data_IF_717435694958
#
_entry.id   IF_717435694958
#
_cell.length_a   1.000
_cell.length_b   1.000
_cell.length_c   1.000
_cell.angle_alpha   90.00
_cell.angle_beta   90.00
_cell.angle_gamma   90.00
#
_symmetry.space_group_name_H-M   'P 1'
#
loop_
_entity.id
_entity.type
_entity.pdbx_description
1 polymer ?
#
# COMPACT_ATOMS: atom_id res chain seq x y z
N UNK A 1 -24.11 -17.22 -15.10
CA UNK A 1 -23.77 -18.51 -15.68
C UNK A 1 -22.44 -18.73 -16.05
N UNK A 2 -21.79 -19.50 -15.90
CA UNK A 2 -20.20 -19.72 -16.60
C UNK A 2 -20.13 -20.69 -17.38
N UNK A 3 -20.19 -21.01 -19.18
CA UNK A 3 -19.93 -21.03 -20.12
C UNK A 3 -18.24 -21.17 -20.79
N UNK A 4 -17.63 -22.59 -20.42
CA UNK A 4 -15.79 -22.56 -20.53
C UNK A 4 -15.41 -21.59 -20.25
N UNK A 5 -14.43 -20.10 -19.92
CA UNK A 5 -13.89 -19.26 -19.73
C UNK A 5 -14.59 -17.86 -19.62
N UNK A 6 -15.85 -18.12 -20.21
CA UNK A 6 -16.83 -16.98 -20.43
C UNK A 6 -17.63 -17.25 -18.88
N UNK A 7 -18.13 -15.48 -18.04
CA UNK A 7 -19.15 -15.35 -17.52
C UNK A 7 -19.88 -14.88 -17.82
N UNK A 8 -21.32 -15.48 -17.92
CA UNK A 8 -22.49 -14.22 -18.63
C UNK A 8 -23.37 -13.67 -17.12
N UNK A 9 -23.40 -12.25 -17.36
CA UNK A 9 -24.05 -11.59 -16.15
C UNK A 9 -25.37 -11.67 -15.94
N UNK A 10 -25.92 -11.88 -16.92
CA UNK A 10 -27.15 -11.85 -17.21
C UNK A 10 -27.71 -13.14 -18.10
N UNK A 11 -27.85 -13.89 -17.84
CA UNK A 11 -28.01 -15.37 -18.38
C UNK A 11 -29.74 -15.88 -18.79
N UNK A 12 -30.25 -14.61 -18.04
CA UNK A 12 -31.74 -14.62 -18.68
C UNK A 12 -32.17 -14.08 -20.07
N UNK A 13 -31.28 -13.23 -20.40
CA UNK A 13 -31.01 -12.79 -21.88
C UNK A 13 -31.47 -14.12 -22.99
N UNK A 14 -30.79 -14.83 -22.64
CA UNK A 14 -31.08 -16.37 -23.62
C UNK A 14 -31.96 -16.49 -23.63
N UNK A 15 -33.17 -16.53 -22.71
CA UNK A 15 -34.86 -16.74 -23.57
C UNK A 15 -35.29 -15.64 -24.40
N UNK A 16 -35.07 -14.91 -24.61
CA UNK A 16 -35.20 -13.99 -25.86
C UNK A 16 -35.11 -15.04 -27.32
N UNK A 17 -33.90 -15.70 -27.15
CA UNK A 17 -33.75 -16.53 -28.50
C UNK A 17 -35.04 -17.48 -28.50
N UNK A 18 -35.84 -18.09 -27.69
CA UNK A 18 -37.19 -18.51 -27.49
C UNK A 18 -38.01 -18.05 -28.88
N UNK A 19 -38.04 -16.56 -28.83
CA UNK A 19 -38.83 -16.28 -29.91
C UNK A 19 -38.25 -16.08 -31.64
N UNK A 20 -36.76 -16.33 -31.08
CA UNK A 20 -36.74 -16.79 -32.96
C UNK A 20 -37.53 -17.56 -34.01
N UNK A 21 -37.31 -19.17 -33.47
CA UNK A 21 -38.34 -20.20 -33.86
C UNK A 21 -40.07 -19.57 -34.13
N UNK A 22 -40.22 -18.60 -33.57
CA UNK A 22 -41.74 -18.08 -33.54
C UNK A 22 -41.74 -16.91 -34.48
N UNK A 23 -40.54 -15.73 -34.89
CA UNK A 23 -40.88 -14.86 -36.04
C UNK A 23 -40.14 -15.47 -37.32
N UNK A 24 -39.62 -16.94 -37.30
CA UNK A 24 -39.46 -17.75 -38.47
C UNK A 24 -40.91 -18.10 -38.59
N UNK A 25 -41.85 -18.71 -38.36
CA UNK A 25 -43.16 -19.03 -38.37
C UNK A 25 -43.87 -18.16 -38.82
N UNK A 26 -43.78 -17.08 -38.46
CA UNK A 26 -44.26 -15.96 -38.93
C UNK A 26 -43.94 -15.45 -40.11
N UNK A 27 -42.69 -15.41 -40.21
CA UNK A 27 -42.12 -15.46 -41.79
C UNK A 27 -42.70 -16.73 -42.70
N UNK A 28 -42.79 -17.44 -42.39
CA UNK A 28 -43.46 -18.87 -43.79
C UNK A 28 -44.52 -18.38 -43.37
N UNK A 29 -45.42 -18.40 -42.36
CA UNK A 29 -47.05 -18.16 -41.99
C UNK A 29 -47.14 -17.14 -43.57
N UNK A 30 -46.53 -16.06 -43.20
CA UNK A 30 -46.45 -14.64 -43.91
C UNK A 30 -46.34 -14.49 -45.39
N UNK A 31 -45.51 -15.67 -45.73
CA UNK A 31 -45.43 -15.94 -47.06
C UNK A 31 -46.05 -16.81 -47.79
N UNK A 32 -46.53 -17.76 -47.02
CA UNK A 32 -47.97 -18.52 -47.73
C UNK A 32 -48.66 -18.01 -48.06
N UNK A 33 -49.32 -16.82 -46.93
CA UNK A 33 -50.46 -16.40 -47.09
C UNK A 33 -50.73 -15.36 -48.19
N UNK A 34 -49.16 -14.89 -48.59
CA UNK A 34 -49.22 -13.81 -49.42
C UNK A 34 -49.51 -14.25 -50.68
N UNK A 35 -51.20 -13.94 -50.92
CA UNK A 35 -51.71 -13.42 -52.24
C UNK A 35 -51.23 -12.84 -53.59
N UNK A 36 -50.85 -13.11 -54.31
CA UNK A 36 -50.79 -12.35 -55.66
C UNK A 36 -51.70 -11.09 -55.99
N UNK A 37 -51.52 -10.06 -55.41
CA UNK A 37 -52.89 -9.10 -55.52
C UNK A 37 -52.82 -8.42 -57.45
N UNK A 38 -52.14 -8.67 -57.84
CA UNK A 38 -51.65 -8.77 -59.21
C UNK A 38 -52.48 -9.15 -60.73
N UNK A 39 -53.29 -9.03 -60.79
CA UNK A 39 -54.53 -9.96 -61.52
C UNK A 39 -54.54 -9.29 -62.90
N UNK A 40 -53.27 -9.94 -63.68
CA UNK A 40 -52.61 -9.67 -64.89
C UNK A 40 -53.06 -10.49 -65.97
N UNK A 41 -53.38 -10.86 -66.76
CA UNK A 41 -53.59 -11.95 -67.97
C UNK A 41 -52.04 -12.42 -68.74
N UNK A 42 -51.26 -11.67 -68.49
CA UNK A 42 -49.51 -11.61 -68.78
C UNK A 42 -49.04 -12.63 -67.89
N UNK A 43 -49.48 -12.75 -66.95
CA UNK A 43 -48.74 -13.38 -65.61
C UNK A 43 -48.58 -15.12 -65.99
N UNK A 44 -49.62 -15.35 -67.13
CA UNK A 44 -49.01 -17.28 -67.31
C UNK A 44 -47.43 -17.10 -68.04
N UNK A 45 -47.68 -16.28 -68.60
CA UNK A 45 -45.80 -15.80 -69.05
C UNK A 45 -44.73 -16.33 -68.08
N UNK A 46 -45.08 -15.28 -67.68
CA UNK A 46 -44.40 -15.01 -65.93
C UNK A 46 -44.22 -16.33 -64.92
N UNK A 47 -45.05 -17.25 -64.76
CA UNK A 47 -45.37 -18.16 -64.11
C UNK A 47 -43.91 -19.49 -64.92
N UNK A 48 -43.78 -19.09 -65.63
CA UNK A 48 -43.12 -20.51 -66.92
C UNK A 48 -41.17 -19.91 -66.89
N UNK A 49 -41.45 -18.46 -66.19
CA UNK A 49 -39.95 -18.18 -66.07
C UNK A 49 -39.46 -18.86 -65.42
N UNK A 50 -38.01 -19.57 -65.84
CA UNK A 50 -36.89 -20.08 -64.19
C UNK A 50 -37.29 -18.95 -63.57
N UNK A 51 -36.92 -19.23 -62.04
CA UNK A 51 -36.51 -18.61 -61.26
C UNK A 51 -35.21 -18.24 -61.09
N UNK A 52 -35.02 -16.97 -61.29
CA UNK A 52 -33.60 -16.42 -61.03
C UNK A 52 -32.76 -16.73 -60.20
N UNK A 53 -31.39 -16.84 -60.00
CA UNK A 53 -30.73 -16.94 -58.39
C UNK A 53 -30.88 -16.33 -57.74
N UNK A 54 -31.57 -14.59 -58.22
CA UNK A 54 -31.74 -13.93 -57.13
C UNK A 54 -33.19 -14.29 -56.15
N UNK A 55 -34.09 -14.71 -56.51
CA UNK A 55 -35.44 -15.35 -56.43
C UNK A 55 -35.52 -16.08 -55.28
N UNK A 56 -34.26 -16.79 -54.93
CA UNK A 56 -33.49 -18.21 -54.13
C UNK A 56 -33.00 -17.65 -53.18
N UNK A 57 -32.22 -16.62 -53.46
CA UNK A 57 -31.17 -15.68 -52.13
C UNK A 57 -32.00 -14.74 -51.53
N UNK A 58 -33.31 -14.64 -51.87
CA UNK A 58 -34.21 -13.03 -51.55
C UNK A 58 -33.81 -13.96 -49.74
N UNK A 59 -34.13 -15.19 -49.63
CA UNK A 59 -34.23 -15.79 -48.05
C UNK A 59 -32.68 -15.35 -46.99
N UNK A 60 -31.82 -14.88 -47.71
CA UNK A 60 -30.65 -14.32 -46.88
C UNK A 60 -30.91 -13.12 -45.98
N UNK A 61 -32.00 -12.09 -47.04
CA UNK A 61 -32.42 -11.00 -46.20
C UNK A 61 -33.08 -11.16 -44.66
N UNK A 62 -34.51 -11.93 -44.29
CA UNK A 62 -34.46 -12.59 -42.74
C UNK A 62 -33.66 -13.27 -42.38
N UNK A 63 -32.82 -14.40 -43.04
CA UNK A 63 -31.61 -14.93 -42.41
C UNK A 63 -30.17 -14.34 -41.81
N UNK A 64 -30.63 -12.90 -42.70
CA UNK A 64 -29.15 -11.61 -41.60
C UNK A 64 -29.85 -11.19 -40.90
N UNK A 65 -31.22 -10.44 -40.53
CA UNK A 65 -32.10 -10.71 -39.46
C UNK A 65 -31.81 -11.40 -38.25
N UNK A 66 -31.72 -12.32 -38.45
CA UNK A 66 -32.33 -13.83 -37.29
C UNK A 66 -30.72 -13.62 -36.47
N UNK A 67 -29.99 -13.88 -37.67
CA UNK A 67 -28.05 -13.70 -37.21
C UNK A 67 -27.81 -12.62 -36.33
N UNK A 68 -28.62 -11.48 -36.44
CA UNK A 68 -28.13 -10.18 -36.15
C UNK A 68 -28.74 -10.04 -34.73
N UNK A 69 -30.38 -10.53 -34.73
CA UNK A 69 -31.08 -10.13 -33.44
C UNK A 69 -29.69 -11.45 -32.12
N UNK A 70 -29.71 -12.92 -32.81
CA UNK A 70 -28.77 -14.07 -32.46
C UNK A 70 -27.63 -13.15 -31.68
N UNK A 71 -26.94 -12.24 -32.34
CA UNK A 71 -25.81 -11.60 -31.85
C UNK A 71 -25.73 -10.58 -31.12
N UNK A 72 -26.91 -10.06 -31.20
CA UNK A 72 -27.41 -8.91 -30.01
C UNK A 72 -28.13 -9.50 -28.65
N UNK A 73 -28.91 -10.75 -28.86
CA UNK A 73 -28.96 -11.65 -27.69
C UNK A 73 -27.74 -12.17 -26.45
N UNK A 74 -26.71 -12.59 -27.45
CA UNK A 74 -25.54 -12.92 -26.99
C UNK A 74 -24.70 -11.38 -26.11
N UNK A 75 -24.35 -10.55 -26.62
CA UNK A 75 -23.93 -9.17 -26.33
C UNK A 75 -25.23 -8.61 -25.03
N UNK A 76 -26.35 -8.65 -24.87
CA UNK A 76 -27.63 -8.40 -24.02
C UNK A 76 -27.38 -9.60 -22.62
N UNK A 77 -26.68 -11.04 -23.03
CA UNK A 77 -26.28 -11.91 -21.63
C UNK A 77 -24.71 -11.20 -21.23
N UNK A 78 -24.30 -10.31 -21.47
CA UNK A 78 -22.70 -9.74 -21.04
C UNK A 78 -21.89 -10.84 -20.69
N UNK A 79 -21.10 -11.48 -22.14
CA UNK A 79 -20.17 -11.83 -22.02
C UNK A 79 -19.19 -11.16 -21.16
N UNK A 80 -18.40 -12.14 -20.20
CA UNK A 80 -17.01 -11.37 -19.11
C UNK A 80 -16.39 -12.24 -18.97
N UNK A 81 -14.77 -11.87 -19.37
CA UNK A 81 -13.96 -12.82 -18.67
C UNK A 81 -13.99 -12.47 -17.08
N UNK A 82 -12.99 -13.22 -16.08
CA UNK A 82 -13.08 -13.39 -15.12
C UNK A 82 -11.30 -13.32 -14.86
N UNK A 83 -10.58 -11.73 -14.99
CA UNK A 83 -9.41 -11.70 -14.75
C UNK A 83 -9.07 -12.07 -13.17
N UNK A 84 -7.68 -12.36 -12.90
CA UNK A 84 -7.03 -13.08 -11.67
C UNK A 84 -7.41 -11.75 -11.19
N UNK A 85 -7.69 -12.54 -9.47
CA UNK A 85 -8.18 -11.76 -8.30
C UNK A 85 -7.02 -10.84 -7.79
N UNK A 86 -7.38 -9.52 -7.46
CA UNK A 86 -6.88 -8.06 -6.77
C UNK A 86 -6.45 -8.59 -5.16
N UNK A 87 -5.85 -9.53 -5.39
CA UNK A 87 -5.86 -9.35 -3.40
C UNK A 87 -5.54 -7.78 -2.95
N UNK A 88 -6.57 -7.29 -2.50
CA UNK A 88 -6.84 -6.20 -1.72
C UNK A 88 -6.29 -6.54 -0.01
N UNK A 89 -5.02 -5.87 0.65
CA UNK A 89 -4.99 -6.23 2.20
C UNK A 89 -5.21 -5.26 2.97
N UNK A 90 -6.17 -5.57 4.03
CA UNK A 90 -6.42 -4.01 4.55
C UNK A 90 -6.04 -4.08 5.94
N UNK A 91 -5.65 -5.41 6.63
CA UNK A 91 -5.45 -5.72 8.12
C UNK A 91 -3.88 -5.26 8.24
N UNK A 92 -3.43 -3.75 8.30
CA UNK A 92 -2.17 -3.73 8.79
C UNK A 92 -2.34 -3.45 10.35
N UNK A 93 -0.69 -3.12 10.50
CA UNK A 93 -0.30 -2.69 12.00
C UNK A 93 -0.37 -1.09 12.10
N UNK A 94 -0.78 -0.75 13.40
CA UNK A 94 -0.60 0.72 13.32
C UNK A 94 0.73 0.82 14.03
N UNK A 95 2.16 1.78 13.32
CA UNK A 95 3.06 1.33 14.45
C UNK A 95 3.30 3.05 14.70
N UNK A 96 3.45 3.16 16.15
CA UNK A 96 4.35 4.83 16.43
C UNK A 96 5.78 4.64 17.06
N UNK A 97 6.45 5.18 16.36
CA UNK A 97 7.75 5.49 16.47
C UNK A 97 8.23 6.44 17.47
N UNK A 98 8.57 5.57 18.51
CA UNK A 98 8.71 7.12 19.94
C UNK A 98 10.80 7.17 19.43
N UNK A 99 10.94 8.37 18.87
CA UNK A 99 12.64 8.58 18.76
C UNK A 99 13.10 9.60 19.83
N UNK A 100 14.14 8.87 20.64
CA UNK A 100 14.62 10.04 21.54
C UNK A 100 15.46 10.72 20.76
N UNK A 101 15.63 12.23 20.37
CA UNK A 101 16.25 12.90 19.96
C UNK A 101 17.19 13.86 20.92
N UNK A 102 17.41 13.49 22.39
CA UNK A 102 18.08 14.09 23.30
C UNK A 102 19.50 14.31 22.90
N UNK A 103 20.53 15.56 23.47
CA UNK A 103 21.36 15.42 23.31
C UNK A 103 22.70 14.03 23.51
N UNK A 104 22.34 13.21 24.08
CA UNK A 104 23.03 11.64 24.12
C UNK A 104 23.07 11.25 22.82
N UNK A 105 21.81 11.47 22.13
CA UNK A 105 22.35 10.66 20.80
C UNK A 105 22.61 11.09 19.47
N UNK A 106 23.93 12.16 20.25
CA UNK A 106 24.43 12.75 19.02
C UNK A 106 26.25 11.97 19.40
N UNK A 107 26.08 11.22 20.28
CA UNK A 107 26.72 10.33 20.60
C UNK A 107 27.74 9.79 19.24
N UNK A 108 28.80 9.30 19.26
CA UNK A 108 29.97 8.13 17.74
C UNK A 108 30.24 6.96 19.01
N UNK A 109 29.51 6.29 19.60
CA UNK A 109 29.55 5.21 19.88
C UNK A 109 29.48 3.72 19.77
N UNK A 110 28.43 3.59 18.48
CA UNK A 110 27.87 3.00 17.82
C UNK A 110 28.98 2.28 16.52
N UNK A 111 30.00 2.97 16.04
CA UNK A 111 31.24 3.26 15.15
C UNK A 111 31.49 1.78 15.18
N UNK A 112 31.82 0.97 13.98
CA UNK A 112 32.60 0.35 13.75
C UNK A 112 34.09 0.39 13.98
N UNK A 113 34.78 -0.97 14.09
CA UNK A 113 35.96 -0.25 14.24
C UNK A 113 36.60 0.21 12.89
N UNK A 114 36.19 -0.46 11.64
CA UNK A 114 36.28 0.26 10.36
C UNK A 114 36.56 1.62 10.42
N UNK A 115 34.91 2.04 10.19
CA UNK A 115 34.57 3.41 10.51
C UNK A 115 35.31 4.60 11.73
N UNK A 116 35.57 3.82 12.90
CA UNK A 116 36.67 4.15 13.98
C UNK A 116 37.48 4.98 13.62
N UNK A 117 38.45 3.80 12.73
CA UNK A 117 39.66 4.56 12.30
C UNK A 117 39.62 5.02 11.26
N UNK A 118 38.58 5.17 10.25
CA UNK A 118 38.26 5.78 9.36
C UNK A 118 38.54 7.13 9.78
N UNK A 119 36.89 7.61 10.58
CA UNK A 119 36.92 8.62 11.38
C UNK A 119 38.33 9.43 11.90
N UNK A 120 39.02 8.54 12.64
CA UNK A 120 40.35 9.63 13.37
C UNK A 120 41.37 9.83 12.48
N UNK A 121 41.64 9.78 11.10
CA UNK A 121 42.13 10.40 10.28
C UNK A 121 41.85 11.35 9.49
N UNK A 122 40.66 11.81 10.10
CA UNK A 122 39.91 12.48 9.30
C UNK A 122 40.27 14.07 10.56
N UNK A 123 39.83 15.27 9.49
CA UNK A 123 40.22 16.42 10.30
C UNK A 123 39.28 16.66 11.07
N UNK A 124 38.92 16.86 12.50
CA UNK A 124 37.77 16.71 13.14
C UNK A 124 37.13 17.67 12.85
N UNK A 125 37.64 18.77 12.74
CA UNK A 125 36.88 20.38 13.05
C UNK A 125 36.24 20.47 11.20
N UNK A 126 36.86 19.76 10.27
CA UNK A 126 36.21 20.09 9.01
C UNK A 126 34.96 19.14 8.88
N UNK A 127 35.06 17.76 9.66
CA UNK A 127 34.09 16.74 9.90
C UNK A 127 33.06 17.42 10.63
N UNK A 128 33.21 18.31 11.68
CA UNK A 128 32.34 18.92 12.48
C UNK A 128 31.22 20.54 11.92
N UNK A 129 31.93 20.55 10.75
CA UNK A 129 31.84 21.97 10.46
C UNK A 129 30.93 21.37 9.57
N UNK A 130 30.97 19.86 8.23
CA UNK A 130 30.25 19.82 7.29
C UNK A 130 29.13 19.42 7.45
N UNK A 131 28.66 18.90 8.84
CA UNK A 131 27.91 18.05 9.67
C UNK A 131 27.55 16.93 9.12
N UNK A 132 28.44 15.96 8.56
CA UNK A 132 28.80 14.44 8.33
C UNK A 132 28.87 14.07 9.82
N UNK A 133 29.13 14.39 10.76
CA UNK A 133 28.92 14.02 12.13
C UNK A 133 27.20 12.97 12.49
N UNK A 134 26.51 13.89 12.19
CA UNK A 134 24.80 13.08 12.52
C UNK A 134 24.90 11.69 12.06
N UNK A 135 25.31 11.94 10.82
CA UNK A 135 24.79 10.43 9.73
C UNK A 135 25.78 9.39 10.89
N UNK A 136 26.45 9.26 11.59
CA UNK A 136 27.66 8.43 12.32
C UNK A 136 27.52 8.12 13.99
N UNK A 137 26.32 8.97 14.35
CA UNK A 137 25.88 9.37 15.91
C UNK A 137 24.36 8.14 15.85
N UNK A 138 24.47 8.36 17.18
CA UNK A 138 23.30 7.32 17.72
C UNK A 138 22.13 7.62 16.92
N UNK A 139 21.86 8.89 17.01
CA UNK A 139 20.42 9.09 16.02
C UNK A 139 20.62 8.95 14.43
N UNK A 140 21.84 9.28 13.86
CA UNK A 140 21.51 9.14 12.32
C UNK A 140 21.75 7.33 12.14
N UNK A 141 22.23 6.66 12.51
CA UNK A 141 21.84 5.01 12.65
C UNK A 141 20.61 4.51 13.26
N UNK A 142 20.02 5.21 13.81
CA UNK A 142 18.35 5.16 13.93
C UNK A 142 17.54 5.26 13.21
N UNK A 143 18.00 6.37 12.94
CA UNK A 143 17.00 6.92 11.38
C UNK A 143 17.70 6.20 10.19
N UNK A 144 18.89 5.78 10.15
CA UNK A 144 19.12 4.79 8.87
C UNK A 144 17.86 3.50 9.32
N UNK A 145 18.45 2.96 10.21
CA UNK A 145 17.37 1.43 10.42
C UNK A 145 15.90 1.64 10.33
N UNK A 146 15.41 2.89 11.03
CA UNK A 146 13.98 3.02 10.58
C UNK A 146 13.61 3.26 9.18
N UNK A 147 14.69 4.41 8.26
CA UNK A 147 14.29 4.58 6.73
C UNK A 147 14.25 3.08 6.35
N UNK A 148 14.81 2.20 6.37
CA UNK A 148 15.25 1.04 5.71
C UNK A 148 13.79 -0.08 6.14
N UNK A 149 13.26 0.10 7.90
CA UNK A 149 12.53 -0.23 8.26
C UNK A 149 10.84 -0.04 7.47
N UNK A 150 10.97 1.20 7.42
CA UNK A 150 9.58 2.17 7.03
C UNK A 150 9.49 1.61 5.36
N UNK A 151 10.95 1.69 4.81
CA UNK A 151 10.78 0.94 3.14
C UNK A 151 10.11 -0.06 2.91
N UNK A 152 10.75 -1.19 4.06
CA UNK A 152 10.22 -2.39 3.92
C UNK A 152 8.65 -2.76 3.66
N UNK A 153 7.70 -1.90 4.22
CA UNK A 153 6.32 -1.69 4.72
C UNK A 153 5.24 -1.44 3.71
N UNK A 154 4.47 -2.25 3.41
CA UNK A 154 3.05 -1.93 2.44
C UNK A 154 1.78 -1.72 2.75
N UNK A 155 1.57 -1.87 3.74
CA UNK A 155 0.25 -1.67 4.46
C UNK A 155 0.05 -1.51 5.91
N UNK A 156 0.78 -0.67 6.95
CA UNK A 156 1.49 -0.39 7.76
C UNK A 156 1.24 0.81 7.89
N UNK A 157 0.00 1.13 8.93
CA UNK A 157 0.15 3.28 9.22
C UNK A 157 1.08 3.15 10.04
N UNK A 158 2.27 4.08 10.07
CA UNK A 158 3.11 4.63 10.83
C UNK A 158 3.07 5.86 11.11
N UNK A 159 3.53 6.45 12.42
CA UNK A 159 3.82 7.73 12.79
C UNK A 159 5.17 7.84 13.66
N UNK A 160 5.33 9.29 13.74
CA UNK A 160 6.69 9.49 14.05
C UNK A 160 6.62 10.30 15.88
N UNK A 161 6.65 10.38 16.70
CA UNK A 161 7.03 10.91 17.74
C UNK A 161 8.34 11.01 18.53
N UNK A 162 8.94 12.78 18.29
CA UNK A 162 10.61 12.60 18.63
C UNK A 162 10.17 13.25 20.29
N UNK A 163 11.33 12.63 20.63
CA UNK A 163 11.58 13.47 22.28
C UNK A 163 12.40 13.49 22.98
N UNK A 164 12.87 15.06 23.86
CA UNK A 164 14.13 15.01 24.75
C UNK A 164 13.70 15.95 25.96
N UNK A 165 13.69 16.82 26.14
CA UNK A 165 13.16 17.57 27.31
C UNK A 165 12.08 17.95 27.12
N UNK A 166 11.24 17.65 26.06
CA UNK A 166 10.11 17.62 25.20
C UNK A 166 9.64 16.55 24.32
N UNK A 167 8.19 16.14 24.23
CA UNK A 167 7.98 15.42 23.06
C UNK A 167 6.59 16.05 22.25
N UNK A 168 6.71 15.81 20.95
CA UNK A 168 6.25 16.57 20.06
C UNK A 168 5.39 15.13 19.34
N UNK A 169 4.46 15.52 18.59
CA UNK A 169 4.46 14.20 17.34
C UNK A 169 4.43 15.10 15.93
N UNK A 170 5.95 14.55 15.67
CA UNK A 170 6.53 14.82 14.20
C UNK A 170 5.35 14.28 13.00
N UNK A 171 5.23 13.51 12.63
CA UNK A 171 4.21 12.97 11.94
C UNK A 171 2.90 11.74 12.43
N UNK A 172 1.63 12.20 12.40
CA UNK A 172 0.50 11.37 12.79
C UNK A 172 1.01 10.17 11.92
N UNK A 173 -0.11 9.01 12.33
CA UNK A 173 -0.16 7.38 11.62
C UNK A 173 -0.32 8.36 10.23
N UNK A 174 0.50 7.41 8.82
CA UNK A 174 0.07 7.91 7.73
C UNK A 174 0.90 6.47 6.90
N UNK A 175 0.06 6.26 5.94
CA UNK A 175 0.51 4.97 4.25
C UNK A 175 1.91 5.75 4.12
N UNK A 176 1.97 7.30 3.84
CA UNK A 176 2.62 7.68 2.77
C UNK A 176 3.92 7.75 3.64
N UNK A 177 4.82 6.66 3.15
CA UNK A 177 6.08 6.75 3.64
C UNK A 177 7.09 7.32 3.18
N UNK A 178 6.75 8.31 1.91
CA UNK A 178 7.52 9.31 1.39
C UNK A 178 8.03 10.37 2.28
N UNK A 179 6.40 10.80 2.64
CA UNK A 179 6.44 12.31 3.46
C UNK A 179 7.00 12.03 4.71
N UNK A 180 6.80 10.78 5.07
CA UNK A 180 7.50 10.13 6.69
C UNK A 180 8.92 10.22 6.49
N UNK A 181 9.58 9.71 5.63
CA UNK A 181 10.93 9.45 5.37
C UNK A 181 11.52 11.25 5.56
N UNK A 182 10.92 11.86 4.77
CA UNK A 182 11.27 13.22 4.72
C UNK A 182 11.38 13.86 6.10
N UNK A 183 10.34 13.97 6.89
CA UNK A 183 10.06 14.08 8.47
C UNK A 183 11.15 13.42 9.52
N UNK A 184 11.49 12.40 9.04
CA UNK A 184 12.75 11.83 10.00
C UNK A 184 13.84 11.90 9.65
N UNK A 185 14.38 12.38 8.14
CA UNK A 185 15.55 13.01 7.98
C UNK A 185 15.57 14.18 8.79
N UNK A 186 14.12 15.14 8.52
CA UNK A 186 14.45 16.79 8.98
C UNK A 186 14.43 16.29 10.30
N UNK A 187 14.82 15.53 11.30
CA UNK A 187 14.08 15.46 12.70
C UNK A 187 15.74 15.36 13.09
N UNK A 188 16.81 15.71 12.30
CA UNK A 188 18.03 15.88 12.40
C UNK A 188 18.34 17.85 13.50
N UNK A 189 17.72 18.64 12.65
CA UNK A 189 17.57 20.03 12.63
C UNK A 189 16.98 20.01 14.38
N UNK A 190 15.59 19.60 15.00
CA UNK A 190 14.69 19.59 16.04
C UNK A 190 16.25 18.51 17.10
N UNK A 191 16.78 18.19 16.67
CA UNK A 191 18.31 17.49 17.47
C UNK A 191 19.42 18.87 17.80
N UNK A 192 19.42 19.58 16.82
CA UNK A 192 20.60 20.17 16.61
C UNK A 192 19.91 21.17 17.83
N UNK A 193 18.56 21.71 18.09
CA UNK A 193 18.34 22.81 18.94
C UNK A 193 17.97 22.28 20.42
N UNK A 194 18.13 21.69 20.41
CA UNK A 194 18.09 20.12 21.98
C UNK A 194 19.75 19.96 22.68
N UNK A 195 20.69 20.10 21.71
CA UNK A 195 21.57 20.20 22.64
C UNK A 195 22.08 20.90 23.60
N UNK A 196 21.39 21.90 24.10
CA UNK A 196 21.67 22.60 25.21
C UNK A 196 21.24 22.25 26.45
N UNK A 197 20.39 20.82 26.65
CA UNK A 197 19.83 20.59 27.69
C UNK A 197 19.73 18.83 27.50
N UNK A 198 20.79 18.56 28.22
CA UNK A 198 20.50 16.52 28.23
C UNK A 198 19.31 16.13 29.22
N UNK A 199 18.43 16.01 28.58
CA UNK A 199 17.18 16.04 28.85
C UNK A 199 16.25 14.97 28.21
N UNK A 200 15.86 14.37 29.28
CA UNK A 200 15.04 12.60 28.60
C UNK A 200 13.32 12.81 28.81
N UNK A 201 12.73 12.68 28.35
CA UNK A 201 11.12 12.62 28.83
C UNK A 201 10.26 11.01 28.18
N UNK A 202 11.38 10.54 28.52
CA UNK A 202 10.51 8.51 28.29
C UNK A 202 8.92 8.75 28.06
N UNK A 203 8.72 8.72 29.10
CA UNK A 203 7.40 8.69 30.05
C UNK A 203 6.48 9.62 28.87
N UNK A 204 6.72 11.00 28.38
CA UNK A 204 6.00 12.14 28.08
C UNK A 204 6.25 11.31 26.94
N UNK A 205 7.22 10.75 26.34
CA UNK A 205 7.20 10.52 25.07
C UNK A 205 6.49 9.53 24.44
N UNK A 206 6.25 8.50 25.27
CA UNK A 206 5.56 7.33 25.16
C UNK A 206 3.98 7.49 25.39
N UNK A 207 3.64 8.56 26.22
CA UNK A 207 2.39 9.00 26.48
C UNK A 207 1.55 9.68 24.90
N UNK A 208 2.75 10.81 24.26
CA UNK A 208 2.58 10.94 22.82
C UNK A 208 2.25 10.38 21.56
N UNK A 209 3.07 9.43 21.91
CA UNK A 209 2.56 8.25 20.96
C UNK A 209 1.14 7.28 21.34
N UNK A 210 1.59 7.06 22.41
CA UNK A 210 -0.11 6.45 22.80
C UNK A 210 -1.58 7.21 22.40
N UNK A 211 -1.44 8.85 22.75
CA UNK A 211 -2.23 9.55 22.48
C UNK A 211 -2.65 9.57 21.12
N UNK A 212 -1.75 9.33 19.57
CA UNK A 212 -1.71 8.85 18.50
C UNK A 212 -2.72 7.17 18.09
N UNK A 213 -2.26 6.42 18.66
CA UNK A 213 -3.05 5.26 18.95
C UNK A 213 -4.07 4.85 19.56
N UNK A 214 -4.85 5.58 20.34
CA UNK A 214 -5.34 5.82 21.20
C UNK A 214 -6.89 6.22 20.57
N UNK A 215 -6.56 6.99 19.15
CA UNK A 215 -7.59 6.77 18.03
C UNK A 215 -7.76 5.95 17.02
N UNK A 216 -6.60 5.37 16.94
CA UNK A 216 -6.85 4.32 15.70
C UNK A 216 -7.74 2.95 16.22
N UNK A 217 -8.21 2.64 15.13
CA UNK A 217 -9.07 1.45 14.77
C UNK A 217 -8.30 -0.11 14.36
N UNK A 218 -7.28 -0.14 14.34
CA UNK A 218 -6.35 -1.35 13.93
C UNK A 218 -6.16 -2.53 15.15
N UNK A 219 -6.47 -3.48 14.58
CA UNK A 219 -6.29 -4.40 15.58
C UNK A 219 -4.81 -4.84 15.91
N UNK A 220 -4.25 -4.67 15.67
CA UNK A 220 -2.55 -4.51 16.38
C UNK A 220 -2.26 -3.21 16.81
N UNK A 221 -1.60 -2.69 17.47
CA UNK A 221 -1.45 -1.28 17.60
C UNK A 221 -0.13 -1.16 18.51
N UNK A 222 0.94 -0.66 18.09
CA UNK A 222 1.86 -0.84 18.88
C UNK A 222 3.16 0.15 18.76
N UNK A 223 3.89 0.40 20.02
CA UNK A 223 5.06 1.80 19.96
C UNK A 223 6.73 0.99 19.80
N UNK A 224 7.21 1.59 19.17
CA UNK A 224 8.81 0.97 19.27
C UNK A 224 9.19 2.14 19.90
N UNK A 225 9.82 2.05 21.03
CA UNK A 225 10.29 3.23 21.38
C UNK A 225 12.10 3.19 21.34
N UNK A 226 12.51 3.95 21.03
CA UNK A 226 14.40 3.83 20.64
C UNK A 226 15.03 5.22 21.78
N UNK A 227 15.72 4.78 22.81
CA UNK A 227 16.34 5.40 23.55
C UNK A 227 17.81 5.61 23.50
N UNK A 228 18.39 5.91 24.34
CA UNK A 228 20.23 5.69 24.60
C UNK A 228 20.17 6.60 26.21
N UNK A 229 18.91 6.57 27.11
CA UNK A 229 19.09 7.82 27.49
C UNK A 229 18.24 7.23 29.25
N UNK A 230 18.59 7.92 30.06
CA UNK A 230 17.57 7.91 31.30
C UNK A 230 16.21 8.95 31.85
N UNK A 231 15.35 8.12 31.98
CA UNK A 231 14.08 9.05 32.26
C UNK A 231 14.39 10.34 32.95
N UNK A 232 14.61 11.73 32.87
CA UNK A 232 14.98 12.68 33.72
C UNK A 232 14.26 13.99 33.68
N UNK A 233 13.24 13.96 32.86
CA UNK A 233 12.69 14.90 32.64
C UNK A 233 11.13 15.29 32.35
N UNK A 234 10.17 13.90 32.49
CA UNK A 234 9.41 13.32 32.13
C UNK A 234 8.00 13.95 33.68
N UNK A 235 6.98 14.48 32.93
CA UNK A 235 5.76 14.88 34.09
C UNK A 235 5.36 13.36 34.42
N UNK A 236 5.02 12.51 33.04
CA UNK A 236 4.68 11.24 33.78
C UNK A 236 5.39 9.87 33.67
N UNK A 237 5.93 9.14 34.91
CA UNK A 237 6.47 8.30 34.95
C UNK A 237 6.38 7.18 34.15
N UNK A 238 7.70 6.71 33.36
CA UNK A 238 7.74 5.72 32.32
C UNK A 238 6.44 4.59 32.44
N UNK A 239 7.22 4.01 33.78
CA UNK A 239 6.18 2.92 34.17
C UNK A 239 4.77 2.91 34.49
N UNK A 240 4.32 4.54 34.56
CA UNK A 240 2.91 4.52 34.70
C UNK A 240 2.33 4.78 33.30
N UNK A 241 3.46 5.51 32.15
CA UNK A 241 2.94 5.41 30.94
C UNK A 241 3.07 3.96 30.23
N UNK A 242 3.57 2.68 30.43
CA UNK A 242 3.25 1.72 30.36
C UNK A 242 1.91 0.77 30.61
N UNK A 243 1.34 1.43 31.83
CA UNK A 243 0.16 0.75 32.50
C UNK A 243 -0.74 1.44 31.39
N UNK A 244 -0.63 2.99 31.30
CA UNK A 244 -2.08 3.40 30.23
C UNK A 244 -1.51 2.36 29.00
N UNK A 245 -0.55 2.37 28.21
CA UNK A 245 -0.30 1.62 27.07
C UNK A 245 -0.80 -0.04 27.03
N UNK A 246 -0.85 -0.91 28.48
CA UNK A 246 -1.58 -1.69 29.00
C UNK A 246 -2.82 -1.46 28.42
N UNK A 247 -3.27 -0.58 29.09
CA UNK A 247 -5.06 -0.76 29.63
C UNK A 247 -5.55 -0.52 28.22
N UNK A 248 -4.86 0.37 27.01
CA UNK A 248 -4.77 0.80 25.50
C UNK A 248 -4.57 -0.30 25.02
N UNK A 249 -4.22 -1.76 25.42
CA UNK A 249 -4.05 -2.83 24.59
C UNK A 249 -2.76 -2.75 23.25
N UNK A 250 -2.13 -1.86 23.92
CA UNK A 250 -1.04 -1.36 22.95
C UNK A 250 0.62 -2.26 23.49
N UNK A 251 1.31 -2.50 22.63
CA UNK A 251 2.67 -3.12 22.99
C UNK A 251 3.44 -2.03 22.85
N UNK A 252 4.27 -2.04 23.70
CA UNK A 252 5.81 -1.41 23.78
C UNK A 252 6.90 -2.17 23.66
N UNK A 253 7.48 -2.05 22.84
CA UNK A 253 8.81 -2.46 21.75
C UNK A 253 9.89 -1.36 22.47
N UNK A 254 10.74 -1.70 23.45
CA UNK A 254 11.90 -0.88 23.49
C UNK A 254 13.35 -1.29 23.48
N UNK A 255 14.10 0.03 22.84
CA UNK A 255 15.60 -0.40 22.17
C UNK A 255 16.43 0.47 22.91
N UNK A 256 17.00 0.10 23.45
CA UNK A 256 18.57 0.55 24.36
C UNK A 256 19.81 0.78 22.91
N UNK A 257 19.78 1.80 23.25
CA UNK A 257 20.85 2.08 21.96
C UNK A 257 22.68 2.75 22.32
N UNK A 258 23.41 2.83 22.41
CA UNK A 258 24.81 2.66 22.69
C UNK A 258 25.61 1.66 23.63
N UNK A 259 26.84 1.43 23.58
CA UNK A 259 27.87 0.70 24.10
C UNK A 259 27.53 0.85 25.89
N UNK A 260 27.93 -0.25 26.67
CA UNK A 260 27.31 -0.54 27.74
C UNK A 260 28.85 0.25 28.51
N UNK A 261 30.02 -0.29 27.81
CA UNK A 261 30.94 0.21 28.54
C UNK A 261 32.48 0.09 27.38
N UNK A 262 33.70 1.03 27.38
CA UNK A 262 35.32 1.37 26.56
C UNK A 262 34.81 2.63 25.97
N UNK A 263 35.68 3.14 25.31
CA UNK A 263 35.89 4.11 25.06
C UNK A 263 35.75 4.29 23.38
N UNK A 264 35.26 5.70 23.40
CA UNK A 264 34.54 6.02 22.74
C UNK A 264 35.34 6.88 21.82
N UNK A 265 35.07 7.60 20.32
CA UNK A 265 35.28 8.97 19.80
C UNK A 265 34.53 9.71 19.98
N UNK A 266 35.49 10.83 20.63
CA UNK A 266 34.65 11.95 20.95
C UNK A 266 35.74 13.19 20.83
N UNK A 267 35.22 14.12 20.23
CA UNK A 267 35.54 16.03 20.02
C UNK A 267 36.00 16.48 21.22
N UNK A 268 37.63 16.71 21.41
CA UNK A 268 37.61 17.71 22.15
C UNK A 268 38.58 19.00 21.65
N UNK A 269 38.05 19.54 22.52
CA UNK A 269 37.94 21.55 22.25
C UNK A 269 39.78 21.66 23.38
N UNK A 270 40.86 21.92 22.75
CA UNK A 270 41.96 22.72 23.53
C UNK A 270 41.86 23.99 24.04
N UNK A 271 41.44 23.91 25.29
CA UNK A 271 41.09 24.91 26.34
C UNK A 271 41.69 26.64 26.07
N UNK A 272 43.14 26.40 25.37
CA UNK A 272 44.02 27.47 24.80
C UNK A 272 43.67 28.12 23.56
N UNK A 273 43.19 27.05 22.84
CA UNK A 273 43.47 27.12 21.21
C UNK A 273 41.83 27.02 20.69
N UNK A 274 41.22 26.75 21.12
CA UNK A 274 39.93 26.42 20.73
C UNK A 274 39.51 25.91 19.68
N UNK A 275 40.49 24.99 19.46
CA UNK A 275 41.18 24.11 18.14
C UNK A 275 40.51 22.73 18.52
N UNK A 276 39.67 21.97 17.65
CA UNK A 276 38.96 20.47 17.73
C UNK A 276 39.42 19.77 17.46
N UNK A 277 40.13 18.45 17.90
CA UNK A 277 40.64 17.57 18.12
C UNK A 277 40.17 15.96 18.01
N UNK A 278 40.08 15.22 17.75
CA UNK A 278 39.55 13.71 17.82
C UNK A 278 40.66 13.26 18.86
N UNK A 279 39.87 12.92 19.93
CA UNK A 279 40.08 11.94 21.25
C UNK A 279 39.49 11.22 21.91
N UNK A 280 39.72 10.14 22.73
CA UNK A 280 38.68 9.14 23.42
C UNK A 280 38.50 9.42 24.26
N UNK A 281 36.88 9.24 24.89
CA UNK A 281 36.57 9.23 25.97
C UNK A 281 35.94 7.99 27.25
N UNK A 282 36.81 7.30 27.90
CA UNK A 282 35.62 6.45 28.28
C UNK A 282 34.25 7.04 28.86
N UNK A 283 33.30 6.17 28.21
CA UNK A 283 31.76 5.79 28.70
C UNK A 283 31.64 5.79 30.28
N UNK A 284 31.34 7.11 30.69
CA UNK A 284 30.62 6.94 32.04
C UNK A 284 29.51 6.27 32.33
N UNK A 285 29.06 5.31 33.79
CA UNK A 285 28.09 4.86 34.16
C UNK A 285 27.04 5.20 34.36
N UNK A 286 26.77 6.61 34.20
CA UNK A 286 26.15 7.57 34.79
C UNK A 286 25.19 7.93 33.20
N UNK A 287 25.95 8.31 32.04
CA UNK A 287 25.97 7.91 30.60
C UNK A 287 24.94 6.86 30.35
N UNK A 288 24.78 6.13 31.03
CA UNK A 288 24.38 4.56 30.42
C UNK A 288 22.54 4.51 30.63
N UNK A 289 22.33 3.51 29.53
CA UNK A 289 20.90 2.94 29.53
C UNK A 289 20.06 2.58 30.91
N UNK A 290 18.85 3.02 31.02
CA UNK A 290 18.42 2.41 32.63
C UNK A 290 17.56 0.95 31.65
N UNK A 291 18.52 0.10 31.72
CA UNK A 291 17.53 -1.04 31.41
C UNK A 291 16.28 -1.43 31.92
N UNK A 292 16.16 -1.44 33.45
CA UNK A 292 15.37 -1.55 34.71
C UNK A 292 14.33 -1.13 33.90
N UNK A 293 14.45 0.34 33.49
CA UNK A 293 12.74 0.72 33.22
C UNK A 293 12.59 0.50 32.17
N UNK A 294 13.04 0.36 31.03
CA UNK A 294 13.23 0.07 29.65
C UNK A 294 12.28 -1.85 29.56
N UNK A 295 13.06 -2.42 30.44
CA UNK A 295 12.40 -3.89 30.75
C UNK A 295 11.22 -3.60 31.43
N UNK A 296 11.09 -3.10 32.31
CA UNK A 296 9.99 -2.63 33.23
C UNK A 296 8.35 -2.42 31.87
N UNK A 297 8.83 -1.50 30.92
CA UNK A 297 7.78 -0.58 29.80
C UNK A 297 7.70 -2.18 29.25
N UNK A 298 8.56 -2.65 29.04
CA UNK A 298 8.15 -3.65 27.88
C UNK A 298 7.35 -4.91 28.35
N UNK A 299 7.73 -5.83 29.74
CA UNK A 299 6.92 -6.39 30.37
C UNK A 299 5.76 -5.87 30.24
N UNK A 300 5.60 -5.23 30.93
CA UNK A 300 3.84 -4.52 31.54
C UNK A 300 3.08 -5.01 30.02
N UNK A 301 3.91 -3.90 28.92
CA UNK A 301 2.48 -4.14 28.26
C UNK A 301 2.98 -5.57 26.83
N UNK A 302 3.59 -5.98 27.02
CA UNK A 302 3.62 -7.50 26.75
C UNK A 302 4.66 -7.53 24.91
N UNK A 303 5.52 -6.55 24.84
CA UNK A 303 6.63 -6.33 24.45
C UNK A 303 7.35 -6.59 24.33
N UNK A 304 9.06 -6.67 24.21
CA UNK A 304 10.19 -7.05 24.17
C UNK A 304 11.15 -5.82 24.26
N UNK A 305 12.70 -5.73 25.73
CA UNK A 305 13.52 -5.26 25.35
C UNK A 305 14.38 -5.63 24.27
N UNK A 306 15.05 -4.74 24.07
CA UNK A 306 16.23 -5.32 22.86
C UNK A 306 17.80 -3.83 23.55
N UNK A 307 18.65 -4.11 22.84
CA UNK A 307 19.63 -3.54 23.35
C UNK A 307 20.21 -3.47 22.15
N UNK A 308 20.96 -2.80 21.53
CA UNK A 308 21.74 -2.29 20.42
C UNK A 308 22.88 -1.60 20.51
N UNK A 309 24.42 -2.41 19.64
CA UNK A 309 25.39 -1.38 20.49
C UNK A 309 26.39 -0.80 19.26
N UNK A 310 25.37 -1.72 18.14
CA UNK A 310 26.16 -1.15 17.10
C UNK A 310 24.80 -1.16 15.93
N UNK A 311 24.90 -0.51 14.37
CA UNK A 311 23.91 -0.56 13.58
C UNK A 311 23.27 -1.87 12.91
N UNK A 312 24.45 -2.89 12.73
CA UNK A 312 24.06 -4.31 12.60
C UNK A 312 23.03 -4.99 13.57
N UNK A 313 23.19 -4.74 14.66
CA UNK A 313 21.95 -5.22 15.71
C UNK A 313 21.18 -4.35 16.07
N UNK A 314 21.19 -3.09 15.48
CA UNK A 314 19.94 -2.08 15.32
C UNK A 314 19.16 -2.52 14.11
N UNK A 315 19.53 -2.99 12.94
CA UNK A 315 19.10 -3.95 11.79
C UNK A 315 18.00 -5.02 12.29
N UNK A 316 19.01 -6.15 12.99
CA UNK A 316 18.32 -7.30 13.56
C UNK A 316 16.92 -7.18 14.13
N UNK A 317 17.23 -6.21 15.47
CA UNK A 317 16.23 -6.03 15.86
C UNK A 317 15.35 -5.14 15.11
N UNK A 318 15.41 -4.89 14.70
CA UNK A 318 13.74 -3.98 13.75
C UNK A 318 13.64 -5.21 12.94
N UNK A 319 14.28 -5.75 12.28
CA UNK A 319 13.47 -7.28 11.54
C UNK A 319 13.08 -8.55 12.39
N UNK A 320 13.33 -8.59 13.64
CA UNK A 320 12.89 -9.35 14.54
C UNK A 320 11.17 -8.79 15.23
N UNK A 321 11.38 -7.68 15.35
CA UNK A 321 10.19 -6.62 15.28
C UNK A 321 9.20 -6.73 14.45
N UNK A 322 9.41 -6.90 13.49
CA UNK A 322 8.79 -7.02 11.92
C UNK A 322 8.27 -8.05 12.06
N UNK A 323 8.83 -9.47 12.32
CA UNK A 323 8.74 -11.06 12.08
C UNK A 323 7.69 -10.84 13.32
N UNK A 324 7.17 -10.29 14.80
CA UNK A 324 6.58 -10.79 15.59
C UNK A 324 5.07 -9.87 15.40
N UNK A 325 5.18 -8.96 14.54
CA UNK A 325 4.10 -7.72 14.30
C UNK A 325 3.34 -8.34 12.98
N UNK A 326 4.07 -9.41 12.60
CA UNK A 326 2.63 -9.53 11.32
C UNK A 326 1.54 -10.10 11.52
N UNK A 327 0.75 -9.27 11.00
CA UNK A 327 -0.45 -9.61 10.78
C UNK A 327 -1.12 -10.91 9.66
N UNK A 328 -1.83 -11.64 9.96
CA UNK A 328 -2.48 -12.51 8.88
C UNK A 328 -3.56 -11.53 7.94
N UNK A 329 -2.51 -11.68 6.98
CA UNK A 329 -3.91 -10.37 5.56
C UNK A 329 -4.74 -10.92 5.46
N UNK A 330 -5.78 -11.30 6.09
CA UNK A 330 -7.00 -11.72 5.16
C UNK A 330 -7.49 -10.27 3.85
N UNK A 331 -6.79 -11.59 2.48
CA UNK A 331 -7.30 -11.54 1.43
C UNK A 331 -8.59 -11.29 1.14
N UNK A 332 -8.92 -10.15 1.01
CA UNK A 332 -10.48 -9.77 0.12
C UNK A 332 -10.42 -9.89 -0.94
N UNK A 333 -10.78 -10.91 -1.91
CA UNK A 333 -10.85 -11.28 -3.32
C UNK A 333 -11.79 -10.57 -4.39
N UNK A 334 -10.56 -9.56 -4.76
CA UNK A 334 -12.32 -8.71 -5.57
C UNK A 334 -12.23 -9.29 -7.12
N UNK A 335 -13.16 -10.25 -7.14
CA UNK A 335 -13.40 -10.49 -8.99
C UNK A 335 -13.20 -9.12 -9.78
N UNK A 336 -11.71 -8.93 -10.79
CA UNK A 336 -12.24 -7.67 -11.92
C UNK A 336 -13.30 -8.46 -12.88
N UNK A 337 -14.09 -8.21 -13.32
CA UNK A 337 -14.51 -8.85 -14.74
C UNK A 337 -14.04 -7.79 -16.15
N UNK A 338 -13.84 -8.28 -17.00
CA UNK A 338 -13.85 -7.86 -18.15
C UNK A 338 -14.66 -7.58 -19.40
N UNK A 339 -15.15 -6.80 -19.79
CA UNK A 339 -16.82 -6.99 -21.10
C UNK A 339 -16.37 -7.41 -22.06
N UNK A 340 -16.55 -8.14 -22.64
CA UNK A 340 -16.15 -9.11 -24.46
C UNK A 340 -18.00 -8.97 -24.95
N UNK A 341 -19.00 -7.93 -24.60
CA UNK A 341 -20.03 -7.83 -25.60
C UNK A 341 -20.12 -7.13 -26.48
N UNK A 342 -18.83 -6.15 -26.43
CA UNK A 342 -19.00 -4.96 -27.85
C UNK A 342 -18.52 -5.71 -28.64
N UNK A 343 -17.58 -6.99 -29.07
CA UNK A 343 -17.41 -7.42 -30.52
C UNK A 343 -18.69 -8.09 -31.06
N UNK A 344 -19.73 -8.22 -30.11
CA UNK A 344 -21.34 -9.46 -30.50
C UNK A 344 -21.95 -8.22 -30.91
N UNK A 345 -21.98 -7.00 -30.01
CA UNK A 345 -22.79 -5.73 -30.46
C UNK A 345 -22.43 -5.32 -32.07
N UNK A 346 -21.07 -5.14 -32.13
CA UNK A 346 -20.75 -4.95 -33.39
C UNK A 346 -21.32 -5.29 -34.26
N UNK A 347 -20.75 -6.51 -34.36
CA UNK A 347 -21.18 -7.77 -35.16
C UNK A 347 -22.83 -7.77 -35.76
N UNK A 348 -23.46 -7.47 -34.96
CA UNK A 348 -24.92 -7.72 -34.98
C UNK A 348 -25.25 -6.30 -35.66
N UNK A 349 -24.81 -4.97 -35.41
CA UNK A 349 -25.11 -3.93 -35.77
C UNK A 349 -24.85 -3.63 -37.43
N UNK A 350 -23.68 -4.44 -37.23
CA UNK A 350 -23.09 -4.72 -39.36
C UNK A 350 -23.91 -5.78 -40.04
N UNK A 351 -24.55 -6.92 -39.26
CA UNK A 351 -25.27 -7.67 -39.88
C UNK A 351 -26.57 -6.41 -40.10
N UNK A 352 -27.36 -6.17 -39.32
CA UNK A 352 -28.16 -5.35 -39.63
C UNK A 352 -28.12 -3.96 -40.76
N UNK A 353 -27.05 -3.57 -41.14
CA UNK A 353 -26.56 -2.59 -41.64
C UNK A 353 -26.28 -3.43 -43.04
N UNK A 354 -26.00 -4.54 -43.31
CA UNK A 354 -25.91 -5.36 -44.42
C UNK A 354 -27.49 -5.79 -44.96
N UNK A 355 -28.24 -6.13 -44.03
CA UNK A 355 -29.59 -6.30 -44.29
C UNK A 355 -30.41 -5.24 -45.15
N UNK A 356 -30.04 -3.74 -44.59
CA UNK A 356 -30.73 -2.79 -45.08
C UNK A 356 -30.17 -2.20 -46.48
N UNK A 357 -28.77 -2.73 -46.39
CA UNK A 357 -28.19 -1.97 -48.35
C UNK A 357 -28.57 -3.60 -48.95
N UNK A 358 -28.71 -4.61 -48.36
CA UNK A 358 -29.12 -5.62 -49.64
C UNK A 358 -30.91 -5.86 -50.07
N UNK A 359 -31.81 -5.32 -48.89
CA UNK A 359 -32.91 -5.11 -48.74
C UNK A 359 -33.18 -3.74 -50.05
N UNK A 360 -32.57 -2.25 -49.84
CA UNK A 360 -32.78 -1.02 -50.47
C UNK A 360 -32.13 -1.27 -52.41
N UNK A 361 -31.27 -2.20 -52.65
CA UNK A 361 -30.25 -2.48 -53.75
C UNK A 361 -30.39 -3.85 -54.71
N UNK A 362 -30.46 -4.32 -54.18
CA UNK A 362 -30.35 -5.89 -54.86
C UNK A 362 -31.49 -6.65 -54.81
N UNK A 363 -32.28 -6.51 -53.22
CA UNK A 363 -33.90 -7.34 -53.50
C UNK A 363 -34.74 -6.63 -52.94
N UNK A 364 -35.04 -5.33 -53.62
CA UNK A 364 -35.74 -4.12 -53.57
C UNK A 364 -37.79 -5.33 -53.58
N UNK A 365 -38.01 -4.53 -52.87
CA UNK A 365 -39.81 -5.40 -53.28
C UNK A 365 -39.97 -4.08 -53.21
N UNK A 366 -40.44 -4.31 -54.39
CA UNK A 366 -41.81 -3.38 -55.28
C UNK A 366 -42.96 -4.35 -54.55
N UNK A 367 -43.80 -3.08 -53.90
CA UNK A 367 -44.81 -3.79 -53.07
C UNK A 367 -45.84 -3.95 -54.45
#
# INVERSE_FOLDING_TARGET
>A
MDIGALHFQNPEAFWLLLFVPLLIALYVYRQQRRKSTIKFPALALAKKAVPSRRVKFRHIVPALRLAALVCFVVALARPQNAMEVEYTSTDGVDIMLALDVSGSMSTLDMLTNAEQSKLGTMNAERFWKNGDFWKYSRLGYAQDVIAEFIGKRHSDRIGLSAFGARSFTQCPLTMDYGSLLEILKASDDLARDTLVNNRTAIGDGLMNALARLKMSDAKSRVVILLTDGRDNASVVPPVRAAEVAKSLGVKVYTVGVGKKNGKILAFQQNPWTGDISWGERDITPEEGIDEDVLKSIASKTGGRFYRAENKAELEKIYSEIDELEKTEIETIAYARYAEKFYPWLLVGALLILLELILANTRFVRIP
#
